data_IF_887478331336
#
_entry.id   IF_887478331336
#
_cell.length_a   1.000
_cell.length_b   1.000
_cell.length_c   1.000
_cell.angle_alpha   90.00
_cell.angle_beta   90.00
_cell.angle_gamma   90.00
#
_symmetry.space_group_name_H-M   'P 1'
#
loop_
_entity.id
_entity.type
_entity.pdbx_description
1 polymer ?
#
# COMPACT_ATOMS: atom_id res chain seq x y z
N UNK A 1 20.47 4.74 3.95
CA UNK A 1 19.77 5.05 5.83
C UNK A 1 19.18 3.93 5.70
N UNK A 2 19.37 3.09 6.87
CA UNK A 2 18.68 1.49 7.01
C UNK A 2 17.28 1.67 7.50
N UNK A 3 16.68 0.77 7.35
CA UNK A 3 15.19 1.09 8.22
C UNK A 3 15.28 1.17 9.55
N UNK A 4 16.49 0.70 10.47
CA UNK A 4 16.83 -0.08 11.79
C UNK A 4 16.63 1.79 12.28
N UNK A 5 17.94 2.43 11.28
CA UNK A 5 18.08 3.95 11.47
C UNK A 5 17.35 5.25 11.24
N UNK A 6 15.98 4.71 10.42
CA UNK A 6 14.96 5.39 10.59
C UNK A 6 14.45 5.52 11.87
N UNK A 7 14.19 4.21 12.19
CA UNK A 7 13.33 3.76 13.00
C UNK A 7 13.92 4.52 15.11
N UNK A 8 15.34 4.45 14.40
CA UNK A 8 15.99 5.43 15.96
C UNK A 8 15.98 6.90 16.20
N UNK A 9 16.03 6.98 14.78
CA UNK A 9 15.63 8.56 14.26
C UNK A 9 14.32 9.03 14.91
N UNK A 10 13.33 8.65 13.73
CA UNK A 10 12.07 9.26 14.52
C UNK A 10 11.67 8.99 15.96
N UNK A 11 12.31 8.00 16.63
CA UNK A 11 12.17 7.43 18.26
C UNK A 11 12.85 8.78 18.78
N UNK A 12 14.21 8.89 18.91
CA UNK A 12 14.74 9.93 19.17
C UNK A 12 14.30 11.35 19.05
N UNK A 13 13.82 11.57 17.83
CA UNK A 13 13.09 13.05 17.83
C UNK A 13 12.01 12.84 18.29
N UNK A 14 10.79 12.14 18.78
CA UNK A 14 10.09 11.82 19.51
C UNK A 14 10.31 11.86 21.20
N UNK A 15 11.27 11.67 21.45
CA UNK A 15 12.01 11.52 23.21
C UNK A 15 11.87 10.54 23.76
N UNK A 16 11.59 9.12 22.82
CA UNK A 16 11.30 8.35 23.45
C UNK A 16 12.51 7.25 23.48
N UNK A 17 12.40 6.34 24.85
CA UNK A 17 13.37 5.38 25.08
C UNK A 17 12.32 4.19 24.29
N UNK A 18 13.42 2.98 24.32
CA UNK A 18 13.05 1.80 23.55
C UNK A 18 11.96 1.27 23.26
N UNK A 19 11.90 1.24 25.06
CA UNK A 19 10.77 0.71 25.92
C UNK A 19 9.06 1.22 25.36
N UNK A 20 9.34 2.55 25.43
CA UNK A 20 8.37 3.70 25.35
C UNK A 20 8.10 3.40 24.07
N UNK A 21 8.34 3.59 23.20
CA UNK A 21 8.75 3.26 21.17
C UNK A 21 7.79 2.03 20.83
N UNK A 22 8.48 0.68 21.45
CA UNK A 22 7.44 -0.38 21.37
C UNK A 22 6.71 -0.68 22.05
N UNK A 23 6.04 -0.10 23.29
CA UNK A 23 4.71 0.29 23.89
C UNK A 23 3.55 1.14 23.02
N UNK A 24 3.94 1.93 22.52
CA UNK A 24 3.67 2.69 22.19
C UNK A 24 2.56 2.33 20.54
N UNK A 25 3.67 0.95 19.88
CA UNK A 25 3.62 0.23 18.80
C UNK A 25 3.17 -1.05 18.86
N UNK A 26 2.51 -1.49 20.16
CA UNK A 26 2.43 -2.94 20.43
C UNK A 26 3.23 -3.85 20.27
N UNK A 27 4.71 -3.63 20.24
CA UNK A 27 5.24 -4.69 20.05
C UNK A 27 6.45 -4.82 21.52
N UNK A 28 7.42 -6.17 21.13
CA UNK A 28 8.30 -5.95 22.77
C UNK A 28 9.23 -5.27 22.22
N UNK A 29 10.30 -4.92 23.39
CA UNK A 29 11.43 -4.02 23.50
C UNK A 29 12.39 -4.91 22.52
N UNK A 30 12.75 -5.59 22.63
CA UNK A 30 13.49 -7.01 21.51
C UNK A 30 13.46 -6.58 20.09
N UNK A 31 12.09 -6.58 19.39
CA UNK A 31 12.24 -6.01 18.70
C UNK A 31 12.68 -4.64 17.81
N UNK A 32 12.43 -3.67 18.72
CA UNK A 32 13.02 -2.35 18.51
C UNK A 32 14.53 -2.36 18.33
N UNK A 33 15.23 -2.91 19.89
CA UNK A 33 16.26 -2.86 19.89
C UNK A 33 17.20 -3.98 18.73
N UNK A 34 16.38 -4.91 18.35
CA UNK A 34 16.76 -5.69 17.45
C UNK A 34 17.32 -5.03 16.07
N UNK A 35 16.09 -3.80 15.63
CA UNK A 35 16.17 -3.07 14.54
C UNK A 35 17.34 -2.19 14.65
N UNK A 36 16.92 -1.38 15.42
CA UNK A 36 18.08 0.12 15.86
C UNK A 36 19.35 -0.85 16.13
N UNK A 37 19.99 -1.88 16.02
CA UNK A 37 21.27 -2.31 16.08
C UNK A 37 21.34 -2.85 14.40
N UNK A 38 20.49 -2.96 13.66
CA UNK A 38 20.69 -3.70 12.25
C UNK A 38 20.51 -5.45 12.71
N UNK A 39 19.76 -5.81 13.48
CA UNK A 39 19.10 -7.21 13.67
C UNK A 39 18.22 -7.47 13.30
N UNK A 40 17.46 -7.94 11.76
CA UNK A 40 16.63 -7.79 11.41
C UNK A 40 15.43 -6.68 11.47
N UNK A 41 14.56 -6.96 10.53
CA UNK A 41 13.85 -5.93 9.90
C UNK A 41 12.20 -6.07 10.73
N UNK A 42 11.74 -4.67 10.61
CA UNK A 42 10.11 -4.86 10.85
C UNK A 42 9.64 -5.44 9.45
N UNK A 43 8.50 -6.17 9.82
CA UNK A 43 7.48 -6.63 8.97
C UNK A 43 6.73 -5.11 8.30
N UNK A 44 6.52 -5.62 6.87
CA UNK A 44 5.42 -4.16 6.11
C UNK A 44 4.43 -3.73 7.48
N UNK A 45 3.22 -4.97 7.83
CA UNK A 45 2.56 -4.00 8.84
C UNK A 45 3.28 -3.77 10.36
N UNK A 46 4.40 -4.01 10.32
CA UNK A 46 4.79 -2.65 11.70
C UNK A 46 4.89 -1.40 10.86
N UNK A 47 5.90 -1.66 10.26
CA UNK A 47 6.23 -0.26 9.22
C UNK A 47 4.84 0.39 9.17
N UNK A 48 3.64 0.01 8.37
CA UNK A 48 2.47 0.90 8.46
C UNK A 48 1.71 1.31 9.70
N UNK A 49 2.00 0.56 10.72
CA UNK A 49 1.35 0.61 12.29
C UNK A 49 2.54 1.98 12.87
N UNK A 50 3.65 2.22 12.06
CA UNK A 50 4.58 2.69 12.70
C UNK A 50 4.63 4.26 12.17
N UNK A 51 4.03 4.17 10.52
CA UNK A 51 3.89 5.78 10.09
C UNK A 51 2.54 6.19 10.65
N UNK A 52 0.88 5.14 10.59
CA UNK A 52 -0.20 5.80 11.25
C UNK A 52 0.22 6.23 12.56
N UNK A 53 1.06 5.52 13.73
CA UNK A 53 1.16 5.78 15.08
C UNK A 53 1.95 7.30 15.00
N UNK A 54 2.73 7.77 13.98
CA UNK A 54 3.48 8.59 14.17
C UNK A 54 3.25 10.08 12.90
N UNK A 55 2.30 9.73 11.97
CA UNK A 55 1.76 10.98 11.42
C UNK A 55 2.48 11.26 10.28
N UNK A 56 3.47 9.76 9.90
CA UNK A 56 4.12 9.90 8.65
C UNK A 56 3.95 9.94 7.40
N UNK A 57 4.41 10.20 6.28
CA UNK A 57 4.31 9.91 4.69
C UNK A 57 4.49 8.49 4.83
N UNK A 58 3.46 8.20 3.97
CA UNK A 58 3.97 6.44 4.04
C UNK A 58 4.97 5.98 3.19
N UNK A 59 5.76 6.78 2.27
CA UNK A 59 7.04 6.51 1.50
C UNK A 59 8.31 6.55 2.73
N UNK A 60 8.48 6.86 3.94
CA UNK A 60 8.95 7.07 4.90
C UNK A 60 10.40 5.94 4.88
N UNK A 61 9.84 4.77 4.58
CA UNK A 61 10.93 3.63 4.76
C UNK A 61 11.82 3.78 3.49
N UNK A 62 11.33 4.09 2.44
CA UNK A 62 11.64 4.23 1.37
C UNK A 62 13.15 5.20 0.75
N UNK A 63 13.59 4.24 0.43
CA UNK A 63 15.13 4.94 0.71
C UNK A 63 15.55 5.79 -0.66
N UNK A 64 15.88 6.92 -0.47
CA UNK A 64 15.98 7.96 -1.53
C UNK A 64 17.24 8.45 -2.46
N UNK A 65 17.82 7.25 -2.21
CA UNK A 65 19.32 7.21 -3.43
C UNK A 65 18.77 7.27 -4.94
N UNK A 66 19.63 8.65 -5.17
CA UNK A 66 19.22 9.08 -6.54
C UNK A 66 20.33 8.73 -7.25
N UNK A 67 20.54 7.48 -7.66
CA UNK A 67 21.18 6.79 -8.88
C UNK A 67 20.53 6.37 -9.94
N UNK A 68 20.66 6.55 -11.24
CA UNK A 68 20.42 6.12 -12.37
C UNK A 68 20.63 4.62 -12.52
N UNK A 69 21.61 3.96 -12.09
CA UNK A 69 22.12 2.37 -12.14
C UNK A 69 20.92 1.56 -10.85
N UNK A 70 21.03 2.43 -9.82
CA UNK A 70 20.33 2.12 -9.01
C UNK A 70 18.54 1.27 -9.12
N UNK A 71 18.34 2.79 -9.87
CA UNK A 71 16.72 2.67 -10.46
C UNK A 71 16.34 1.34 -10.88
N UNK A 72 17.59 1.07 -12.39
CA UNK A 72 17.05 0.27 -13.18
C UNK A 72 17.22 -1.59 -12.71
N UNK A 73 18.03 -1.81 -11.47
CA UNK A 73 18.09 -2.96 -10.56
C UNK A 73 16.59 -3.15 -9.51
N UNK A 74 16.40 -2.12 -9.51
CA UNK A 74 15.53 -1.77 -8.42
C UNK A 74 13.71 -2.43 -9.17
N UNK A 75 13.75 -2.28 -10.58
CA UNK A 75 13.01 -2.16 -11.68
C UNK A 75 12.67 -3.52 -11.88
N UNK A 76 14.31 -4.41 -12.37
CA UNK A 76 14.22 -5.11 -12.68
C UNK A 76 14.28 -6.37 -11.08
N UNK A 77 14.38 -5.63 -10.39
CA UNK A 77 14.01 -7.13 -9.42
C UNK A 77 12.34 -6.96 -9.15
N UNK A 78 11.72 -5.48 -8.72
CA UNK A 78 9.98 -5.53 -8.56
C UNK A 78 9.60 -6.45 -9.78
N UNK A 79 10.03 -5.95 -10.85
CA UNK A 79 9.26 -7.07 -11.91
C UNK A 79 9.34 -8.47 -11.72
N UNK A 80 10.76 -8.81 -11.56
CA UNK A 80 10.63 -10.70 -10.96
C UNK A 80 9.98 -11.21 -10.14
N UNK A 81 9.63 -9.78 -8.70
CA UNK A 81 9.08 -10.17 -7.45
C UNK A 81 7.57 -10.18 -8.13
N UNK A 82 6.77 -9.20 -9.10
CA UNK A 82 5.54 -9.22 -9.45
C UNK A 82 5.67 -10.75 -10.16
N UNK A 83 6.90 -11.12 -10.97
CA UNK A 83 6.19 -12.55 -12.17
C UNK A 83 5.98 -13.72 -10.97
N UNK A 84 6.84 -13.67 -10.73
CA UNK A 84 6.92 -14.78 -9.03
C UNK A 84 5.52 -15.11 -8.91
N UNK A 85 5.01 -13.95 -7.92
CA UNK A 85 3.56 -13.86 -7.45
C UNK A 85 2.49 -14.07 -8.86
N UNK A 86 2.69 -13.77 -9.83
CA UNK A 86 1.77 -14.20 -11.08
C UNK A 86 1.32 -15.97 -11.39
N UNK A 87 2.87 -16.09 -10.77
CA UNK A 87 3.05 -17.64 -11.37
C UNK A 87 2.79 -18.62 -9.87
N UNK A 88 3.05 -18.18 -9.09
CA UNK A 88 2.43 -18.85 -7.87
C UNK A 88 1.43 -18.44 -6.75
N UNK A 89 0.37 -18.83 -6.43
CA UNK A 89 -0.77 -18.28 -6.01
C UNK A 89 -0.63 -18.05 -4.24
N UNK A 90 -0.28 -19.43 -3.80
CA UNK A 90 -0.49 -19.80 -2.39
C UNK A 90 1.33 -19.23 -1.78
N UNK A 91 2.30 -19.52 -2.39
CA UNK A 91 3.84 -19.49 -2.17
C UNK A 91 4.17 -18.01 -2.00
N UNK A 92 4.73 -17.44 -1.02
CA UNK A 92 5.41 -16.16 -1.40
C UNK A 92 6.85 -16.00 -1.89
N UNK A 93 6.85 -15.46 -3.23
CA UNK A 93 8.58 -15.39 -3.66
C UNK A 93 9.62 -15.28 -2.48
N UNK A 94 10.23 -15.89 -2.75
CA UNK A 94 11.75 -15.44 -1.89
C UNK A 94 12.97 -14.85 -2.50
N UNK A 95 13.56 -14.40 -1.87
CA UNK A 95 15.03 -13.79 -2.75
C UNK A 95 15.39 -14.15 -3.69
N UNK A 96 16.34 -15.82 -3.19
CA UNK A 96 16.64 -16.32 -4.38
C UNK A 96 15.94 -16.27 -5.77
N UNK A 97 15.05 -16.46 -5.59
CA UNK A 97 13.89 -16.84 -7.27
C UNK A 97 14.05 -15.51 -7.47
N UNK A 98 14.04 -14.39 -6.85
CA UNK A 98 13.63 -12.58 -7.46
C UNK A 98 15.05 -12.89 -8.45
N UNK A 99 16.40 -13.05 -7.39
CA UNK A 99 17.99 -13.01 -7.53
C UNK A 99 17.98 -13.46 -9.42
N UNK A 100 17.49 -14.60 -9.44
CA UNK A 100 17.72 -16.11 -10.40
C UNK A 100 16.80 -15.63 -11.15
N UNK A 101 15.73 -14.80 -11.32
CA UNK A 101 14.79 -14.13 -12.23
C UNK A 101 15.31 -12.92 -12.95
N UNK A 102 15.92 -12.04 -11.87
CA UNK A 102 16.07 -10.60 -12.19
C UNK A 102 17.69 -10.59 -13.20
N UNK A 103 18.10 -11.40 -12.89
CA UNK A 103 19.93 -11.72 -13.27
C UNK A 103 20.78 -10.59 -12.16
N UNK A 104 19.88 -9.86 -10.70
CA UNK A 104 21.13 -9.03 -10.50
C UNK A 104 21.59 -9.86 -9.25
N UNK A 105 22.53 -9.57 -8.99
CA UNK A 105 23.58 -10.66 -8.10
C UNK A 105 22.55 -10.47 -6.15
N UNK A 106 22.74 -11.40 -5.96
CA UNK A 106 22.49 -11.83 -4.55
C UNK A 106 22.85 -10.41 -3.41
N UNK A 107 23.84 -9.71 -3.30
CA UNK A 107 24.41 -9.48 -2.83
C UNK A 107 24.35 -7.73 -3.10
N UNK A 108 23.68 -7.31 -4.68
CA UNK A 108 22.99 -6.09 -5.16
C UNK A 108 21.74 -6.30 -4.54
N UNK A 109 20.73 -7.54 -4.41
CA UNK A 109 19.18 -7.95 -4.59
C UNK A 109 19.14 -7.30 -2.96
N UNK A 110 20.27 -7.78 -1.94
CA UNK A 110 20.04 -7.70 -0.42
C UNK A 110 20.42 -5.96 -0.33
N UNK A 111 20.89 -5.52 -1.16
CA UNK A 111 21.51 -3.66 -1.05
C UNK A 111 20.03 -3.11 -1.11
N UNK A 112 19.71 -3.75 -2.33
CA UNK A 112 18.20 -2.49 -2.58
C UNK A 112 17.17 -3.19 -2.13
N UNK A 113 16.91 -4.69 -1.90
CA UNK A 113 15.80 -4.93 -0.98
C UNK A 113 16.25 -5.99 0.51
N UNK A 114 16.27 -4.86 1.84
CA UNK A 114 17.09 -5.73 2.65
C UNK A 114 16.24 -7.11 3.15
N UNK A 115 15.13 -7.20 2.70
CA UNK A 115 14.19 -8.02 3.12
C UNK A 115 12.86 -7.98 2.20
N UNK A 116 11.86 -9.63 2.63
CA UNK A 116 10.97 -9.75 1.79
C UNK A 116 10.18 -8.51 1.75
N UNK A 117 9.60 -8.31 3.29
CA UNK A 117 8.88 -7.18 3.80
C UNK A 117 9.07 -5.82 2.74
N UNK A 118 10.53 -5.43 2.78
CA UNK A 118 11.39 -4.02 1.99
C UNK A 118 10.23 -4.20 0.47
N UNK A 119 10.47 -5.54 -0.28
CA UNK A 119 9.54 -5.41 -1.55
C UNK A 119 8.33 -5.67 -1.45
N UNK A 120 7.64 -5.65 -0.29
CA UNK A 120 6.02 -5.60 -0.21
C UNK A 120 5.93 -4.24 -0.12
N UNK A 121 6.50 -3.74 0.97
CA UNK A 121 6.32 -2.21 1.28
C UNK A 121 6.85 -1.15 -0.06
N UNK A 122 7.44 -1.44 -0.57
CA UNK A 122 7.81 -0.51 -1.80
C UNK A 122 7.27 -0.84 -2.80
N UNK A 123 6.55 -2.45 -2.86
CA UNK A 123 5.85 -2.63 -4.37
C UNK A 123 3.94 -1.25 -3.93
N UNK A 124 3.73 -2.21 -2.87
CA UNK A 124 2.62 -1.26 -2.50
C UNK A 124 2.97 0.33 -2.86
N UNK A 125 3.43 1.27 -2.13
CA UNK A 125 3.82 2.75 -2.75
C UNK A 125 4.02 2.33 -4.01
N UNK A 126 4.54 1.92 -4.60
CA UNK A 126 5.08 2.36 -6.21
C UNK A 126 3.62 1.98 -6.98
N UNK A 127 2.44 1.01 -6.60
CA UNK A 127 1.26 0.77 -7.21
C UNK A 127 0.28 2.10 -7.03
N UNK A 128 0.61 2.82 -5.31
CA UNK A 128 -0.56 3.77 -5.16
C UNK A 128 -0.06 4.94 -5.88
N UNK A 129 1.30 5.12 -5.68
CA UNK A 129 1.81 6.62 -6.00
C UNK A 129 1.08 7.67 -6.74
N UNK A 130 0.87 7.40 -7.75
CA UNK A 130 0.11 7.91 -8.81
C UNK A 130 -1.29 8.65 -8.64
N UNK A 131 -2.10 7.54 -8.24
CA UNK A 131 -3.40 7.06 -7.57
C UNK A 131 -3.63 8.49 -6.37
N UNK A 132 -3.01 8.03 -5.18
CA UNK A 132 -2.71 9.24 -4.18
C UNK A 132 -2.53 10.82 -4.34
N UNK A 133 -1.30 10.88 -5.28
CA UNK A 133 -1.56 11.86 -6.40
C UNK A 133 -2.45 12.84 -6.44
N UNK A 134 -3.32 11.84 -7.43
CA UNK A 134 -4.49 12.75 -8.16
C UNK A 134 -5.05 12.73 -6.96
N UNK A 135 -6.30 11.92 -6.22
CA UNK A 135 -7.04 11.92 -5.10
C UNK A 135 -6.76 13.53 -4.60
N UNK A 136 -5.50 13.25 -3.99
CA UNK A 136 -5.20 14.59 -2.95
C UNK A 136 -5.21 15.52 -3.48
N UNK A 137 -5.08 15.66 -5.14
CA UNK A 137 -5.05 16.76 -5.68
C UNK A 137 -6.71 17.17 -6.13
N UNK A 138 -7.78 16.18 -6.11
CA UNK A 138 -9.22 16.74 -6.55
C UNK A 138 -9.84 16.54 -5.28
N UNK A 139 -9.37 15.93 -4.19
CA UNK A 139 -10.25 16.22 -2.71
C UNK A 139 -8.94 17.89 -2.44
N UNK A 140 -8.47 18.49 -2.67
CA UNK A 140 -8.22 19.51 -2.67
C UNK A 140 -9.07 20.78 -3.14
N UNK A 141 -9.31 20.31 -4.30
CA UNK A 141 -10.18 20.91 -5.52
C UNK A 141 -11.72 21.28 -5.18
N UNK A 142 -12.11 20.12 -3.99
CA UNK A 142 -12.97 20.33 -3.44
C UNK A 142 -14.48 19.54 -4.09
N UNK A 143 -13.60 18.59 -4.64
CA UNK A 143 -14.33 17.83 -5.66
C UNK A 143 -15.12 16.26 -5.44
N UNK A 144 -15.88 15.69 -5.36
CA UNK A 144 -16.54 14.85 -4.82
C UNK A 144 -16.02 13.22 -4.99
N UNK A 145 -16.55 12.77 -3.52
CA UNK A 145 -15.59 11.56 -3.29
C UNK A 145 -15.88 10.39 -4.52
N UNK A 146 -17.25 10.14 -4.93
CA UNK A 146 -17.65 9.30 -6.03
C UNK A 146 -17.40 9.76 -7.35
N UNK A 147 -17.43 10.90 -7.70
CA UNK A 147 -16.76 11.13 -8.57
C UNK A 147 -15.26 11.31 -9.04
N UNK A 148 -14.02 11.67 -7.58
CA UNK A 148 -13.36 11.13 -7.88
C UNK A 148 -12.90 9.67 -7.93
N UNK A 149 -13.47 9.04 -7.67
CA UNK A 149 -13.38 7.38 -7.75
C UNK A 149 -13.82 6.82 -8.77
N UNK A 150 -14.52 7.24 -9.14
CA UNK A 150 -15.34 7.06 -11.14
C UNK A 150 -14.64 7.60 -12.36
N UNK A 151 -14.09 8.53 -11.70
CA UNK A 151 -12.79 9.79 -13.03
C UNK A 151 -12.11 9.89 -12.65
N UNK A 152 -11.72 9.60 -11.80
CA UNK A 152 -10.24 9.71 -11.83
C UNK A 152 -9.32 8.54 -11.13
N UNK A 153 -9.72 8.11 -10.12
CA UNK A 153 -9.06 6.43 -9.41
C UNK A 153 -9.58 5.19 -10.78
N UNK A 154 -10.95 5.04 -10.99
CA UNK A 154 -11.05 3.72 -11.73
C UNK A 154 -10.01 3.67 -13.06
N UNK A 155 -9.81 4.52 -13.89
CA UNK A 155 -8.86 4.77 -14.87
C UNK A 155 -7.43 4.13 -14.60
N UNK A 156 -6.90 4.62 -13.43
CA UNK A 156 -5.53 4.69 -12.50
C UNK A 156 -5.39 3.00 -12.30
N UNK A 157 -6.54 2.64 -11.55
CA UNK A 157 -6.92 1.32 -11.22
C UNK A 157 -6.68 0.28 -12.84
N UNK A 158 -7.47 0.54 -13.20
CA UNK A 158 -7.56 -0.07 -14.53
C UNK A 158 -6.47 -0.70 -15.70
N UNK A 159 -5.56 0.80 -15.80
CA UNK A 159 -4.26 0.54 -16.28
C UNK A 159 -3.17 -0.50 -15.17
N UNK A 160 -3.44 -0.29 -13.75
CA UNK A 160 -2.26 -1.41 -13.20
C UNK A 160 -3.67 -2.69 -12.45
N UNK A 161 -4.36 -3.10 -13.51
CA UNK A 161 -4.92 -4.04 -13.12
C UNK A 161 -4.69 -5.30 -12.98
N UNK A 162 -3.46 -5.78 -13.60
CA UNK A 162 -2.88 -7.07 -13.34
C UNK A 162 -2.37 -7.18 -11.93
N UNK A 163 -1.18 -6.27 -11.47
CA UNK A 163 -0.17 -6.32 -10.74
C UNK A 163 -1.54 -5.74 -9.11
N UNK A 164 -2.80 -5.12 -9.25
CA UNK A 164 -3.61 -5.18 -8.21
C UNK A 164 -4.47 -6.41 -8.15
N UNK A 165 -4.90 -7.08 -9.24
CA UNK A 165 -5.51 -7.97 -8.67
C UNK A 165 -4.34 -8.98 -8.34
N UNK A 166 -2.78 -9.20 -8.44
CA UNK A 166 -1.88 -9.76 -7.92
C UNK A 166 -2.32 -9.93 -5.89
N UNK A 167 -2.01 -8.07 -5.42
CA UNK A 167 -2.52 -7.58 -4.05
C UNK A 167 -3.89 -7.54 -3.66
N UNK A 168 -4.86 -8.34 -4.36
CA UNK A 168 -6.10 -8.61 -3.88
C UNK A 168 -6.57 -9.78 -4.03
N UNK A 169 -5.36 -10.99 -4.64
CA UNK A 169 -6.09 -12.54 -4.59
C UNK A 169 -4.97 -13.42 -3.99
N UNK A 170 -3.61 -13.08 -3.81
CA UNK A 170 -2.31 -13.51 -3.25
C UNK A 170 -3.02 -13.92 -1.33
N UNK A 171 -2.84 -14.96 -0.92
CA UNK A 171 -3.31 -14.72 0.62
C UNK A 171 -2.35 -13.90 1.26
N UNK A 172 -0.76 -14.26 1.18
CA UNK A 172 0.03 -13.57 2.02
C UNK A 172 0.39 -12.18 1.63
N UNK A 173 -0.47 -11.09 0.62
CA UNK A 173 0.03 -10.03 0.47
C UNK A 173 -1.52 -9.53 0.75
N UNK A 174 -2.08 -9.56 0.15
CA UNK A 174 -3.43 -9.44 0.51
C UNK A 174 -3.97 -8.70 1.89
N UNK A 175 -3.96 -9.47 2.96
CA UNK A 175 -4.17 -8.33 4.35
C UNK A 175 -3.39 -7.46 4.27
N UNK A 176 -2.17 -6.85 4.03
CA UNK A 176 -1.03 -5.86 4.12
C UNK A 176 -1.68 -4.98 3.04
N UNK A 177 -1.87 -5.24 2.39
CA UNK A 177 -2.42 -4.07 0.73
C UNK A 177 -3.84 -3.85 0.94
N UNK A 178 -4.87 -4.92 1.47
CA UNK A 178 -6.14 -4.27 2.27
C UNK A 178 -5.74 -3.08 3.54
N UNK A 179 -5.35 -3.30 4.67
CA UNK A 179 -4.84 -2.07 6.08
C UNK A 179 -4.22 -1.36 5.23
N UNK A 180 -3.38 -1.23 4.24
CA UNK A 180 -2.53 -0.01 3.42
C UNK A 180 -3.87 1.20 2.93
N UNK A 181 -4.65 -0.01 1.79
CA UNK A 181 -5.28 1.26 1.05
C UNK A 181 -6.55 1.95 2.37
N UNK A 182 -7.26 0.90 3.68
CA UNK A 182 -7.88 1.08 4.41
C UNK A 182 -7.85 2.74 5.24
N UNK A 183 -6.44 2.91 5.66
CA UNK A 183 -6.12 3.21 6.65
C UNK A 183 -5.66 4.03 6.01
N UNK A 184 -4.95 4.66 4.71
CA UNK A 184 -4.14 5.72 4.01
C UNK A 184 -5.30 6.43 3.35
N UNK A 185 -6.46 6.04 2.51
CA UNK A 185 -7.27 6.43 2.18
C UNK A 185 -8.34 7.00 3.30
N UNK A 186 -8.58 6.18 4.54
CA UNK A 186 -9.15 7.11 5.55
C UNK A 186 -9.05 8.18 5.91
N UNK A 187 -7.54 8.44 6.28
CA UNK A 187 -6.59 9.46 6.52
C UNK A 187 -6.59 10.44 5.64
N UNK A 188 -6.88 10.36 4.27
CA UNK A 188 -6.95 11.28 3.00
C UNK A 188 -8.27 11.81 3.17
N UNK A 189 -8.99 11.21 3.23
CA UNK A 189 -10.65 11.60 3.20
C UNK A 189 -10.85 12.53 4.66
N UNK A 190 -10.44 12.18 5.79
CA UNK A 190 -10.51 12.93 6.98
C UNK A 190 -9.95 14.23 6.87
N UNK A 191 -8.63 14.11 6.46
CA UNK A 191 -7.65 15.33 6.29
C UNK A 191 -8.35 16.29 5.44
N UNK A 192 -9.08 16.00 4.23
CA UNK A 192 -9.39 17.03 3.22
C UNK A 192 -10.93 17.63 3.46
N UNK A 193 -11.42 16.71 3.82
CA UNK A 193 -13.22 16.65 4.97
C UNK A 193 -13.41 16.61 6.24
N UNK A 194 -13.41 17.75 6.96
CA UNK A 194 -13.57 17.17 8.12
C UNK A 194 -14.81 17.44 9.13
N UNK A 195 -15.41 17.85 8.26
CA UNK A 195 -17.06 17.49 8.55
C UNK A 195 -17.37 16.40 8.35
N UNK A 196 -17.03 15.57 7.73
CA UNK A 196 -17.17 13.78 7.58
C UNK A 196 -17.13 12.89 8.69
N UNK A 197 -16.06 14.05 9.98
CA UNK A 197 -15.54 13.40 10.74
C UNK A 197 -16.77 13.56 11.75
N UNK A 198 -18.04 13.91 11.68
CA UNK A 198 -19.14 14.29 12.46
C UNK A 198 -19.92 13.01 12.14
N UNK A 199 -19.51 12.25 11.48
CA UNK A 199 -20.19 11.22 10.91
C UNK A 199 -18.99 9.53 11.03
N UNK A 200 -18.23 9.36 11.46
CA UNK A 200 -16.59 8.25 11.60
C UNK A 200 -17.49 6.97 10.79
N UNK A 201 -18.86 6.38 11.11
CA UNK A 201 -19.88 5.94 10.58
C UNK A 201 -19.56 5.78 9.00
N UNK A 202 -20.04 6.57 8.53
CA UNK A 202 -20.79 7.01 6.99
C UNK A 202 -19.07 6.99 6.11
N UNK A 203 -17.98 7.60 6.83
CA UNK A 203 -17.20 7.40 5.80
C UNK A 203 -16.43 5.98 6.20
N UNK A 204 -16.32 5.41 7.38
CA UNK A 204 -15.82 3.69 7.13
C UNK A 204 -16.34 3.00 5.65
N UNK A 205 -18.11 3.83 6.26
CA UNK A 205 -19.22 2.52 5.48
C UNK A 205 -18.38 2.84 3.83
N UNK A 206 -18.60 4.23 3.54
CA UNK A 206 -18.17 4.40 1.97
C UNK A 206 -16.98 3.81 1.52
N UNK A 207 -15.86 3.86 2.55
CA UNK A 207 -14.41 3.57 2.25
C UNK A 207 -14.35 2.12 1.95
N UNK A 208 -15.02 1.27 3.00
CA UNK A 208 -15.56 0.00 3.09
C UNK A 208 -16.09 -0.64 1.73
N UNK A 209 -17.37 0.49 1.23
CA UNK A 209 -18.15 0.12 -0.32
C UNK A 209 -16.88 0.04 -1.29
N UNK A 210 -15.90 1.68 -1.26
CA UNK A 210 -15.10 1.48 -2.56
C UNK A 210 -14.26 0.65 -2.60
N UNK A 211 -13.48 0.46 -1.46
CA UNK A 211 -12.69 -0.33 -1.82
C UNK A 211 -13.49 -2.19 -1.83
N UNK A 212 -14.37 -2.51 -1.56
CA UNK A 212 -14.66 -3.61 -1.66
C UNK A 212 -15.48 -3.76 -3.49
N UNK A 213 -16.28 -2.51 -4.04
CA UNK A 213 -15.78 -2.43 -5.51
C UNK A 213 -14.44 -2.81 -6.31
N UNK A 214 -13.73 -1.69 -5.53
CA UNK A 214 -11.97 -2.56 -6.21
C UNK A 214 -11.64 -4.03 -6.52
N UNK A 215 -11.89 -4.36 -5.09
CA UNK A 215 -11.07 -5.76 -4.88
C UNK A 215 -12.33 -6.88 -5.35
N UNK A 216 -13.97 -6.54 -5.21
CA UNK A 216 -14.66 -7.49 -6.39
C UNK A 216 -13.88 -7.00 -7.56
N UNK A 217 -14.66 -5.89 -8.14
CA UNK A 217 -13.83 -5.82 -9.91
C UNK A 217 -12.73 -6.74 -9.91
N UNK A 218 -10.84 -6.27 -8.98
CA UNK A 218 -9.97 -6.30 -9.89
C UNK A 218 -10.00 -7.89 -9.37
N UNK A 219 -10.59 -8.51 -8.53
CA UNK A 219 -10.32 -10.17 -8.59
C UNK A 219 -11.27 -10.97 -9.18
N UNK A 220 -11.63 -10.23 -10.37
CA UNK A 220 -12.39 -11.20 -11.56
C UNK A 220 -11.37 -11.53 -12.07
N UNK A 221 -11.13 -13.40 -12.86
CA UNK A 221 -10.71 -13.83 -13.66
C UNK A 221 -10.54 -12.79 -14.79
N UNK A 222 -12.09 -12.74 -15.38
CA UNK A 222 -11.97 -11.74 -16.33
C UNK A 222 -12.24 -10.21 -16.22
N UNK A 223 -11.58 -9.66 -15.95
CA UNK A 223 -11.65 -7.86 -15.39
C UNK A 223 -12.68 -7.10 -16.40
N UNK A 224 -13.54 -6.61 -15.82
CA UNK A 224 -14.93 -5.78 -16.75
C UNK A 224 -13.88 -4.78 -17.15
N UNK A 225 -14.41 -4.52 -18.50
CA UNK A 225 -13.84 -3.23 -19.50
C UNK A 225 -14.04 -1.78 -18.36
N UNK A 226 -13.57 -0.55 -17.98
CA UNK A 226 -13.11 0.36 -17.60
C UNK A 226 -14.99 1.06 -17.57
N UNK A 227 -14.84 1.59 -19.03
CA UNK A 227 -16.35 2.15 -19.25
C UNK A 227 -17.39 1.29 -18.64
N UNK A 228 -17.41 0.09 -18.74
CA UNK A 228 -18.81 -1.16 -18.07
C UNK A 228 -18.47 -0.69 -16.86
N UNK A 229 -17.57 -0.73 -16.09
CA UNK A 229 -17.72 -1.06 -14.70
C UNK A 229 -17.80 0.49 -13.98
N UNK A 230 -17.65 2.05 -14.64
CA UNK A 230 -17.59 3.14 -14.46
C UNK A 230 -19.26 3.27 -14.39
N UNK A 231 -20.00 2.79 -15.60
CA UNK A 231 -21.85 2.86 -15.72
C UNK A 231 -22.06 2.10 -14.86
N UNK A 232 -21.94 1.02 -14.36
CA UNK A 232 -22.40 0.28 -13.34
C UNK A 232 -21.85 0.77 -12.14
N UNK A 233 -20.70 0.93 -11.45
CA UNK A 233 -20.59 1.81 -9.98
C UNK A 233 -21.32 2.89 -10.26
N UNK A 234 -21.86 4.16 -11.22
CA UNK A 234 -22.80 5.04 -11.04
C UNK A 234 -24.16 4.90 -10.86
N UNK A 235 -24.33 3.91 -11.43
CA UNK A 235 -25.86 3.14 -11.20
C UNK A 235 -26.39 2.62 -9.84
N UNK A 236 -25.42 2.26 -9.54
CA UNK A 236 -25.14 1.21 -7.83
C UNK A 236 -25.49 2.25 -7.11
N UNK A 237 -24.45 3.45 -7.31
CA UNK A 237 -24.69 4.63 -5.80
C UNK A 237 -25.52 5.31 -6.35
N UNK A 238 -26.34 5.59 -7.09
CA UNK A 238 -27.42 6.17 -7.48
C UNK A 238 -28.80 5.92 -7.13
N UNK A 239 -28.80 4.79 -6.98
CA UNK A 239 -30.09 3.34 -6.95
C UNK A 239 -30.45 3.09 -5.67
N UNK A 240 -31.24 2.81 -5.02
CA UNK A 240 -31.71 1.79 -4.12
C UNK A 240 -30.95 0.68 -4.32
N UNK A 241 -30.38 -0.08 -3.02
CA UNK A 241 -30.12 -1.41 -3.24
C UNK A 241 -31.57 -2.54 -4.04
N UNK A 242 -32.39 -2.46 -3.42
CA UNK A 242 -33.78 -3.44 -3.84
C UNK A 242 -33.56 -3.16 -5.41
N UNK A 243 -33.37 -2.09 -6.19
CA UNK A 243 -33.38 -2.23 -7.50
C UNK A 243 -32.12 -2.69 -8.36
N UNK A 244 -31.11 -2.86 -7.38
CA UNK A 244 -29.51 -3.41 -8.57
C UNK A 244 -29.98 -4.92 -9.04
N UNK A 245 -31.24 -5.44 -9.22
CA UNK A 245 -31.10 -6.88 -9.28
C UNK A 245 -32.42 -6.78 -10.23
N UNK A 246 -33.46 -5.38 -10.38
CA UNK A 246 -34.39 -5.25 -11.43
C UNK A 246 -34.33 -4.47 -12.95
#
# INVERSE_FOLDING_TARGET
>A
MTIGDQIKHLRTAHHLTQQEFATKIYISYQSVSNWENHRGYPSTEIMLLIIDTFDLPLNYFIAKDIDATTDHEETLILSSFLKCMATSRDEAPNLKTIQQLSGVSAERVQHHFPSYDDLVYTLINKVDQDIKIRVEKRLSDHEDVLSIFINDMAPLLYHKKETLHILYTRPYIKGVWMHFINTKYQSLLIKYNPDIKKNDLDTAYLIEILTAFISIWLSQPEIEPLEQFQARITYLVNHNIASWHA
#
